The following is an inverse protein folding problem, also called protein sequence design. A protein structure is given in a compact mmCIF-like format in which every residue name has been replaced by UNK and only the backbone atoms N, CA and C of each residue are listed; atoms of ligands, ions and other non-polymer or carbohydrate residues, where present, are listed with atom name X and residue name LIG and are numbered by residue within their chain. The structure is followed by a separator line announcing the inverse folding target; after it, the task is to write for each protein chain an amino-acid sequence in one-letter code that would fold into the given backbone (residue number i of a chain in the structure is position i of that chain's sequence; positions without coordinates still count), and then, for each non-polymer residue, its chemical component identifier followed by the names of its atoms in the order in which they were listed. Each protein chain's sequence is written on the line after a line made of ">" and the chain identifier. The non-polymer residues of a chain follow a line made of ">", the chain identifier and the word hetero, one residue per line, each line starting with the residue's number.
data_IF_679475215728
#
_entry.id   IF_679475215728
#
_cell.length_a   1.000
_cell.length_b   1.000
_cell.length_c   1.000
_cell.angle_alpha   90.00
_cell.angle_beta   90.00
_cell.angle_gamma   90.00
#
_symmetry.space_group_name_H-M   'P 1'
#
loop_
_entity.id
_entity.type
_entity.pdbx_description
1 polymer ?
#
# COMPACT_ATOMS: atom_id res chain seq x y z
N UNK A 1 -26.01 -44.62 -8.92
CA UNK A 1 -25.93 -44.45 -10.16
C UNK A 1 -25.11 -44.22 -10.71
N UNK A 2 -24.96 -44.72 -12.13
CA UNK A 2 -23.37 -44.41 -12.44
C UNK A 2 -23.07 -43.31 -13.18
N UNK A 3 -24.89 -43.09 -13.63
CA UNK A 3 -25.20 -41.75 -14.37
C UNK A 3 -24.91 -40.35 -13.80
N UNK A 4 -25.06 -40.25 -12.66
CA UNK A 4 -24.81 -39.09 -12.04
C UNK A 4 -23.19 -39.28 -11.61
N UNK A 5 -22.24 -40.37 -11.56
CA UNK A 5 -20.81 -40.16 -11.41
C UNK A 5 -20.56 -39.86 -12.71
N UNK A 6 -21.16 -39.98 -13.68
CA UNK A 6 -20.44 -39.84 -15.22
C UNK A 6 -20.80 -37.97 -15.32
N UNK A 7 -21.68 -37.88 -15.25
CA UNK A 7 -22.26 -36.64 -15.21
C UNK A 7 -21.53 -35.14 -14.28
N UNK A 8 -21.41 -35.78 -13.19
CA UNK A 8 -20.02 -34.90 -12.46
C UNK A 8 -18.51 -34.97 -13.10
N UNK A 9 -18.15 -35.93 -13.38
CA UNK A 9 -16.59 -35.90 -13.97
C UNK A 9 -16.66 -34.96 -14.93
N UNK A 10 -17.73 -35.52 -16.02
CA UNK A 10 -18.43 -34.35 -17.71
C UNK A 10 -17.98 -33.18 -17.02
N UNK A 11 -18.76 -32.44 -16.36
CA UNK A 11 -18.95 -31.23 -15.74
C UNK A 11 -17.64 -30.81 -15.16
N UNK A 12 -17.14 -31.79 -13.39
CA UNK A 12 -15.94 -31.31 -13.06
C UNK A 12 -14.84 -31.08 -14.00
N UNK A 13 -14.98 -31.84 -15.15
CA UNK A 13 -13.68 -31.54 -16.18
C UNK A 13 -13.33 -30.27 -17.55
N UNK A 14 -14.64 -29.80 -17.22
CA UNK A 14 -14.79 -28.35 -18.00
C UNK A 14 -13.88 -27.29 -16.97
N UNK A 15 -13.96 -27.42 -15.94
CA UNK A 15 -13.39 -26.13 -15.14
C UNK A 15 -11.96 -26.39 -14.64
N UNK A 16 -11.41 -25.32 -14.55
CA UNK A 16 -9.76 -25.36 -13.99
C UNK A 16 -10.19 -25.86 -12.87
N UNK A 17 -9.02 -26.54 -11.56
CA UNK A 17 -8.65 -26.94 -10.76
C UNK A 17 -9.18 -25.70 -9.59
N UNK A 18 -8.68 -24.53 -9.97
CA UNK A 18 -8.92 -23.40 -9.51
C UNK A 18 -10.04 -22.68 -9.29
N UNK A 19 -10.72 -22.69 -10.15
CA UNK A 19 -12.47 -22.54 -10.19
C UNK A 19 -13.58 -23.59 -9.55
N UNK A 20 -12.51 -24.55 -9.45
CA UNK A 20 -13.53 -25.91 -8.68
C UNK A 20 -13.55 -25.32 -6.51
N UNK A 21 -12.60 -24.89 -6.69
CA UNK A 21 -11.96 -24.77 -5.42
C UNK A 21 -12.21 -23.25 -4.97
N UNK A 22 -13.01 -22.27 -5.72
CA UNK A 22 -13.43 -20.59 -5.91
C UNK A 22 -15.20 -20.66 -6.24
N UNK A 23 -15.39 -19.19 -6.20
CA UNK A 23 -16.79 -18.98 -6.27
C UNK A 23 -17.73 -20.30 -6.94
N UNK A 24 -16.99 -20.45 -8.10
CA UNK A 24 -17.74 -21.28 -9.15
C UNK A 24 -18.73 -22.64 -8.32
N UNK A 25 -18.15 -22.85 -7.49
CA UNK A 25 -19.12 -24.36 -7.21
C UNK A 25 -20.20 -24.20 -7.30
N UNK A 26 -21.46 -23.09 -6.73
CA UNK A 26 -22.84 -23.41 -7.29
C UNK A 26 -23.12 -23.36 -8.50
N UNK A 27 -22.37 -23.17 -9.17
CA UNK A 27 -22.87 -22.81 -10.70
C UNK A 27 -22.48 -24.29 -11.27
N UNK A 28 -20.96 -24.88 -10.59
CA UNK A 28 -20.65 -26.65 -10.93
C UNK A 28 -21.85 -27.35 -10.06
N UNK A 29 -22.51 -27.01 -9.34
CA UNK A 29 -23.52 -27.93 -8.76
C UNK A 29 -24.89 -27.63 -9.54
N UNK A 30 -25.20 -26.81 -10.00
CA UNK A 30 -26.48 -26.76 -10.92
C UNK A 30 -26.32 -27.15 -11.76
N UNK A 31 -25.18 -27.45 -13.11
CA UNK A 31 -24.90 -27.82 -13.96
C UNK A 31 -25.05 -29.25 -13.71
N UNK A 32 -24.03 -30.01 -12.82
CA UNK A 32 -24.41 -31.22 -12.17
C UNK A 32 -25.44 -31.71 -11.83
N UNK A 33 -26.41 -30.57 -11.64
CA UNK A 33 -28.43 -31.17 -11.31
C UNK A 33 -29.09 -31.17 -12.54
N UNK A 34 -28.49 -30.66 -13.71
CA UNK A 34 -29.50 -30.60 -14.82
C UNK A 34 -28.94 -31.32 -15.75
N UNK A 35 -27.38 -31.59 -15.99
CA UNK A 35 -26.66 -32.98 -16.37
C UNK A 35 -27.33 -34.26 -15.80
N UNK A 36 -27.59 -34.26 -15.07
CA UNK A 36 -28.15 -35.85 -13.56
C UNK A 36 -29.75 -35.96 -13.85
N UNK A 37 -30.29 -34.65 -14.15
CA UNK A 37 -31.73 -34.68 -14.30
C UNK A 37 -31.85 -35.16 -15.50
N UNK A 38 -31.84 -34.74 -16.60
CA UNK A 38 -32.08 -35.31 -18.00
C UNK A 38 -31.67 -36.86 -18.41
N UNK A 39 -30.77 -37.28 -17.62
CA UNK A 39 -30.10 -38.31 -17.40
C UNK A 39 -31.21 -39.91 -16.94
N UNK A 40 -32.02 -39.11 -16.04
CA UNK A 40 -32.53 -39.86 -14.99
C UNK A 40 -34.10 -39.37 -15.53
N UNK A 41 -34.69 -38.60 -15.95
CA UNK A 41 -35.81 -38.44 -16.34
C UNK A 41 -36.35 -39.39 -17.35
N UNK A 42 -34.82 -39.78 -18.38
CA UNK A 42 -35.50 -41.07 -19.19
C UNK A 42 -35.73 -41.74 -18.77
N UNK A 43 -35.15 -42.30 -17.30
CA UNK A 43 -35.91 -43.86 -16.41
C UNK A 43 -36.69 -43.48 -15.45
N UNK A 44 -37.38 -42.15 -15.58
CA UNK A 44 -38.76 -42.06 -14.38
C UNK A 44 -38.07 -42.19 -13.07
N UNK A 45 -36.57 -41.40 -12.99
CA UNK A 45 -36.22 -41.54 -11.60
C UNK A 45 -36.52 -39.67 -11.31
N UNK A 46 -36.99 -39.26 -10.26
CA UNK A 46 -37.18 -38.30 -9.53
C UNK A 46 -35.82 -37.77 -8.54
N UNK A 47 -35.02 -36.21 -9.13
CA UNK A 47 -33.62 -35.76 -8.82
C UNK A 47 -34.12 -34.86 -7.71
N UNK A 48 -34.06 -35.00 -6.07
CA UNK A 48 -34.43 -33.54 -5.23
C UNK A 48 -33.38 -32.56 -5.48
N UNK A 49 -32.42 -32.89 -5.49
CA UNK A 49 -31.21 -32.16 -4.92
C UNK A 49 -29.89 -32.90 -5.15
N UNK A 50 -28.68 -32.00 -5.98
CA UNK A 50 -27.05 -32.65 -6.06
C UNK A 50 -26.52 -31.85 -4.82
N UNK A 51 -25.63 -32.62 -3.68
CA UNK A 51 -24.87 -31.86 -2.94
C UNK A 51 -23.44 -32.11 -3.10
N UNK A 52 -22.53 -30.87 -3.07
CA UNK A 52 -20.88 -31.57 -3.40
C UNK A 52 -20.41 -31.29 -1.82
N UNK A 53 -20.32 -32.59 -1.44
CA UNK A 53 -19.71 -32.77 0.14
C UNK A 53 -18.54 -32.63 0.58
N UNK A 54 -17.55 -32.62 -0.85
CA UNK A 54 -15.91 -32.63 -0.50
C UNK A 54 -15.27 -32.52 -1.67
N UNK A 55 -14.44 -32.20 -2.35
CA UNK A 55 -13.48 -31.79 -3.53
C UNK A 55 -12.27 -31.93 -2.72
N UNK A 56 -11.45 -33.56 -3.06
CA UNK A 56 -10.00 -33.43 -2.68
C UNK A 56 -9.06 -33.52 -3.60
N UNK A 57 -8.08 -32.23 -4.32
CA UNK A 57 -7.65 -32.50 -4.89
C UNK A 57 -6.05 -33.41 -4.44
N UNK A 58 -5.20 -33.84 -5.34
CA UNK A 58 -3.96 -34.30 -5.26
C UNK A 58 -3.02 -33.23 -4.12
N UNK A 59 -2.26 -33.62 -3.11
CA UNK A 59 -1.05 -32.93 -2.93
C UNK A 59 -0.56 -31.66 -3.68
N UNK A 60 0.17 -32.63 -4.91
CA UNK A 60 0.89 -31.54 -5.70
C UNK A 60 0.19 -30.61 -5.78
N UNK A 61 -1.05 -30.69 -6.77
CA UNK A 61 -1.99 -29.81 -7.40
C UNK A 61 -2.31 -28.75 -6.17
N UNK A 62 -2.96 -28.80 -5.12
CA UNK A 62 -3.44 -28.17 -4.23
C UNK A 62 -1.87 -27.34 -3.71
N UNK A 63 -0.63 -28.08 -3.73
CA UNK A 63 0.78 -26.99 -3.44
C UNK A 63 1.31 -25.85 -4.50
N UNK A 64 0.79 -26.45 -5.53
CA UNK A 64 1.32 -25.69 -6.99
C UNK A 64 -0.01 -24.78 -6.98
N UNK A 65 -1.28 -24.63 -6.46
CA UNK A 65 -2.28 -23.34 -6.99
C UNK A 65 -1.97 -22.59 -5.45
N UNK A 66 -1.36 -23.05 -4.64
CA UNK A 66 -0.92 -22.56 -2.84
C UNK A 66 0.01 -21.30 -3.60
N UNK A 67 1.18 -21.99 -4.05
CA UNK A 67 2.01 -21.38 -4.27
C UNK A 67 2.18 -20.29 -5.46
N UNK A 68 1.19 -20.86 -6.69
CA UNK A 68 0.72 -19.38 -7.43
C UNK A 68 0.05 -18.59 -6.93
N UNK A 69 -0.89 -18.94 -5.89
CA UNK A 69 -1.82 -17.71 -5.25
C UNK A 69 -0.75 -16.86 -4.76
N UNK A 70 0.08 -17.61 -3.87
CA UNK A 70 0.73 -16.83 -3.15
C UNK A 70 1.77 -15.65 -3.74
N UNK A 71 2.42 -16.30 -5.10
CA UNK A 71 3.73 -14.99 -6.01
C UNK A 71 2.50 -14.50 -6.75
N UNK A 72 1.71 -14.75 -6.94
CA UNK A 72 0.30 -13.37 -7.38
C UNK A 72 0.30 -12.49 -6.06
N UNK A 73 0.34 -12.69 -5.30
CA UNK A 73 0.01 -12.14 -3.95
C UNK A 73 0.75 -11.17 -3.95
N UNK A 74 1.94 -11.59 -3.79
CA UNK A 74 3.88 -11.30 -3.63
C UNK A 74 4.14 -10.53 -5.02
N UNK A 75 3.77 -10.57 -5.79
CA UNK A 75 3.81 -9.63 -6.97
C UNK A 75 3.06 -8.49 -7.09
N UNK A 76 1.44 -8.34 -6.80
CA UNK A 76 0.84 -7.20 -6.56
C UNK A 76 1.26 -6.11 -5.10
N UNK A 77 1.51 -6.98 -4.04
CA UNK A 77 2.24 -6.18 -3.26
C UNK A 77 3.27 -5.19 -3.62
N UNK A 78 4.52 -5.96 -4.40
CA UNK A 78 5.80 -5.20 -4.70
C UNK A 78 5.61 -4.15 -5.38
N UNK A 79 4.50 -4.19 -6.60
CA UNK A 79 3.97 -3.12 -7.53
C UNK A 79 3.27 -1.98 -6.43
N UNK A 80 2.33 -2.35 -5.40
CA UNK A 80 2.17 -1.49 -4.65
C UNK A 80 3.37 -0.65 -4.05
N UNK A 81 4.02 -1.58 -3.23
CA UNK A 81 5.38 -0.90 -2.69
C UNK A 81 5.96 -0.03 -3.39
N UNK A 82 6.48 -0.56 -4.80
CA UNK A 82 7.12 0.24 -6.17
C UNK A 82 6.52 1.71 -6.16
N UNK A 83 4.84 1.54 -5.78
CA UNK A 83 4.15 3.00 -6.52
C UNK A 83 4.32 3.82 -5.29
N UNK A 84 4.05 3.35 -4.13
CA UNK A 84 4.03 3.95 -2.71
C UNK A 84 5.53 4.77 -2.50
N UNK A 85 6.58 3.89 -2.92
CA UNK A 85 8.09 4.69 -3.08
C UNK A 85 7.97 5.27 -4.18
N UNK A 86 7.69 5.54 -5.30
CA UNK A 86 7.34 6.37 -6.32
C UNK A 86 6.69 8.01 -5.92
N UNK A 87 5.34 7.19 -5.77
CA UNK A 87 4.37 8.91 -4.94
C UNK A 87 5.64 9.38 -3.18
N UNK A 88 5.95 8.84 -2.49
CA UNK A 88 6.79 9.73 -1.38
C UNK A 88 8.16 10.31 -2.41
N UNK A 89 8.67 9.71 -3.55
CA UNK A 89 9.99 10.23 -3.58
C UNK A 89 9.45 11.42 -4.69
N UNK A 90 8.32 11.45 -5.22
CA UNK A 90 7.85 13.17 -5.90
C UNK A 90 7.20 14.19 -4.47
N UNK A 91 6.67 13.56 -3.41
CA UNK A 91 6.25 14.28 -2.45
C UNK A 91 7.64 14.69 -2.17
N UNK A 92 8.95 14.33 -1.51
CA UNK A 92 9.73 14.99 -1.27
C UNK A 92 10.57 15.88 -1.99
N UNK A 93 10.69 15.57 -3.58
CA UNK A 93 10.70 16.71 -4.28
C UNK A 93 9.80 17.63 -4.73
N UNK A 94 8.65 17.90 -4.67
CA UNK A 94 7.84 18.80 -4.65
C UNK A 94 7.91 19.77 -3.01
N UNK A 95 8.32 19.11 -1.58
CA UNK A 95 8.27 20.01 -0.70
C UNK A 95 9.75 20.25 -0.59
N UNK A 96 10.67 19.72 -1.21
CA UNK A 96 12.36 20.18 -1.11
C UNK A 96 12.18 21.75 -2.29
N UNK A 97 11.43 21.25 -3.78
CA UNK A 97 11.20 22.84 -3.99
C UNK A 97 9.88 23.93 -3.93
N UNK A 98 9.27 23.93 -2.88
CA UNK A 98 8.20 24.69 -1.93
C UNK A 98 9.29 25.21 -1.37
N UNK A 99 10.46 24.34 -0.21
CA UNK A 99 11.06 24.72 0.41
C UNK A 99 12.46 26.24 -0.56
N UNK A 100 12.85 25.60 -1.54
CA UNK A 100 13.47 26.28 -2.26
C UNK A 100 13.16 27.67 -2.73
N UNK A 101 11.76 27.76 -3.28
CA UNK A 101 11.57 28.77 -4.02
C UNK A 101 10.89 29.69 -2.47
N UNK A 102 10.28 29.34 -1.75
CA UNK A 102 9.85 30.11 -0.39
C UNK A 102 11.24 30.80 -0.19
N UNK A 103 12.54 30.06 0.41
CA UNK A 103 13.55 30.84 0.63
C UNK A 103 13.99 31.81 -0.77
N UNK A 104 14.24 31.36 -2.47
CA UNK A 104 14.29 32.61 -3.05
C UNK A 104 13.57 33.76 -2.70
N UNK A 105 11.94 33.56 -2.50
CA UNK A 105 11.07 34.84 -2.04
C UNK A 105 11.38 35.62 -0.70
N UNK A 106 12.05 34.86 0.39
CA UNK A 106 12.24 35.38 1.25
C UNK A 106 13.31 35.95 1.37
N UNK A 107 14.53 35.78 0.72
CA UNK A 107 15.91 36.27 0.29
C UNK A 107 15.69 37.24 -0.76
N UNK A 108 14.92 37.47 -1.85
CA UNK A 108 14.35 38.55 -2.35
C UNK A 108 13.88 39.71 -1.70
N UNK A 109 12.86 39.45 -0.49
CA UNK A 109 12.25 40.16 0.52
C UNK A 109 12.57 40.62 1.27
N UNK A 110 14.29 40.18 1.85
CA UNK A 110 15.33 40.50 2.79
C UNK A 110 16.17 41.88 1.92
N UNK A 111 15.52 43.21 2.81
CA UNK A 111 16.15 44.73 2.54
C UNK A 111 17.31 45.08 4.12
N UNK A 112 18.33 45.38 3.54
CA UNK A 112 18.73 45.51 4.99
C UNK A 112 18.15 46.74 6.00
N UNK A 113 17.48 46.87 6.07
CA UNK A 113 16.72 47.60 6.77
C UNK A 113 15.78 46.57 7.73
N UNK A 114 15.06 45.71 6.94
CA UNK A 114 14.50 44.35 7.96
C UNK A 114 15.59 43.67 8.36
N UNK A 115 16.86 43.30 8.23
CA UNK A 115 17.70 42.73 8.83
C UNK A 115 18.31 43.30 10.00
N UNK A 116 17.92 44.97 10.17
CA UNK A 116 18.53 45.58 10.78
C UNK A 116 17.71 45.25 12.20
N UNK A 117 15.91 45.73 12.03
CA UNK A 117 15.24 45.45 12.58
C UNK A 117 15.15 43.62 13.44
N UNK A 118 15.25 42.60 12.38
CA UNK A 118 16.01 41.45 13.01
C UNK A 118 16.57 41.58 14.34
N UNK A 119 17.86 42.39 14.22
CA UNK A 119 18.84 42.06 14.56
C UNK A 119 18.60 42.69 16.10
N UNK A 120 17.51 44.10 15.58
CA UNK A 120 17.63 44.61 16.95
C UNK A 120 16.20 44.18 17.89
N UNK A 121 15.25 43.21 16.98
CA UNK A 121 14.65 41.97 17.63
C UNK A 121 15.46 40.88 18.47
N UNK A 122 16.37 40.29 17.77
CA UNK A 122 17.10 39.14 18.20
C UNK A 122 17.90 39.60 19.76
N UNK A 123 18.78 41.12 19.16
CA UNK A 123 19.11 41.65 20.58
C UNK A 123 18.17 42.05 21.87
N UNK A 124 17.20 42.40 21.78
CA UNK A 124 15.70 42.75 22.54
C UNK A 124 15.52 41.35 23.56
N UNK A 125 15.31 39.99 22.62
CA UNK A 125 14.68 39.08 23.08
C UNK A 125 16.09 38.30 24.09
N UNK A 126 17.18 38.69 23.66
CA UNK A 126 18.42 38.22 24.45
C UNK A 126 18.47 38.78 25.42
N UNK A 127 18.29 40.19 25.96
CA UNK A 127 17.92 41.17 26.85
C UNK A 127 17.11 40.41 28.12
N UNK A 128 15.83 40.46 27.30
CA UNK A 128 14.63 39.85 28.47
C UNK A 128 14.61 38.25 28.82
N UNK A 129 15.94 37.38 28.70
CA UNK A 129 16.02 36.06 28.68
C UNK A 129 16.41 36.10 30.44
N UNK A 130 15.98 35.51 30.88
CA UNK A 130 16.37 35.19 32.84
C UNK A 130 18.15 34.43 33.15
N UNK A 131 18.64 34.30 31.94
CA UNK A 131 20.36 33.79 31.91
C UNK A 131 21.23 35.03 31.72
N UNK A 132 22.86 34.86 32.70
CA UNK A 132 23.54 35.72 32.55
C UNK A 132 24.23 35.56 31.10
N UNK A 133 24.98 36.67 30.00
CA UNK A 133 24.80 36.78 29.01
C UNK A 133 26.04 37.95 28.88
N UNK A 134 27.33 37.43 28.62
CA UNK A 134 28.41 38.19 28.29
C UNK A 134 28.07 38.44 26.22
N UNK A 135 27.86 39.62 25.69
CA UNK A 135 27.70 39.73 24.39
C UNK A 135 28.71 40.53 23.74
N UNK A 136 29.55 40.13 22.93
CA UNK A 136 30.39 40.58 22.32
C UNK A 136 30.03 41.05 20.95
N UNK A 137 29.92 42.53 20.32
CA UNK A 137 29.46 42.66 18.94
C UNK A 137 30.75 43.52 18.55
N UNK A 138 31.51 42.49 18.12
CA UNK A 138 32.30 43.10 16.79
C UNK A 138 31.95 43.43 15.48
N UNK A 139 32.68 44.92 15.80
CA UNK A 139 32.87 46.83 14.96
C UNK A 139 33.50 45.92 13.44
N UNK A 140 33.14 44.72 12.73
CA UNK A 140 32.89 44.68 11.62
C UNK A 140 31.86 45.12 10.66
N UNK A 141 31.99 44.84 9.26
CA UNK A 141 30.39 44.92 8.49
C UNK A 141 30.13 44.18 8.24
N UNK A 142 30.29 42.53 8.78
CA UNK A 142 29.49 41.23 8.63
C UNK A 142 29.69 40.84 9.92
N UNK A 143 29.62 41.41 11.54
CA UNK A 143 29.07 40.82 12.82
C UNK A 143 28.60 39.83 12.60
N UNK A 144 28.75 38.38 12.64
CA UNK A 144 28.01 37.52 13.47
C UNK A 144 28.55 37.33 14.59
N UNK A 145 27.45 37.56 15.42
CA UNK A 145 27.81 37.46 17.17
C UNK A 145 29.00 35.91 17.68
N UNK A 146 29.68 35.67 18.29
CA UNK A 146 30.27 34.64 18.82
C UNK A 146 29.58 34.60 20.33
N UNK A 147 28.71 33.38 20.06
CA UNK A 147 28.59 33.02 21.63
C UNK A 147 29.64 32.32 22.21
N UNK A 148 29.98 32.49 23.44
CA UNK A 148 30.72 31.68 24.16
C UNK A 148 30.15 31.11 25.41
N UNK A 149 29.75 29.96 25.35
CA UNK A 149 28.98 29.26 26.35
C UNK A 149 30.18 29.09 27.31
N UNK A 150 29.54 29.45 28.30
CA UNK A 150 30.48 28.81 29.75
C UNK A 150 30.80 27.35 29.72
N UNK A 151 31.95 27.43 30.22
CA UNK A 151 32.73 26.38 30.54
C UNK A 151 32.81 26.07 31.92
N UNK A 152 31.94 25.08 32.57
CA UNK A 152 32.01 24.48 33.55
C UNK A 152 31.74 23.05 33.88
#
# INVERSE_FOLDING_TARGET
>A
VPSLRSAARSVVGRYTPEQIYSTKRDAIQIEIYDETKKLLDEKHVQLNQVLIRSITLPPTIKTAIESKLKQEQEALEYEFKLEKALQEAERQRIDAEGKATANNILSASINEKILREKGIEATLKLAESNNTKIVIIGNSKDGLPIILGDMK
#
